data_IF_707668532708
#
_entry.id   IF_707668532708
#
_cell.length_a   1.000
_cell.length_b   1.000
_cell.length_c   1.000
_cell.angle_alpha   90.00
_cell.angle_beta   90.00
_cell.angle_gamma   90.00
#
_symmetry.space_group_name_H-M   'P 1'
#
loop_
_entity.id
_entity.type
_entity.pdbx_description
1 polymer ?
#
# COMPACT_ATOMS: atom_id res chain seq x y z
N UNK A 1 -11.53 7.14 9.42
CA UNK A 1 -10.57 5.70 9.64
C UNK A 1 -11.54 5.03 10.59
N UNK A 2 -11.84 3.85 10.47
CA UNK A 2 -12.12 3.04 11.91
C UNK A 2 -11.18 2.94 12.55
N UNK A 3 -11.73 2.50 14.01
CA UNK A 3 -10.77 2.63 14.88
C UNK A 3 -9.47 0.95 14.91
N UNK A 4 -10.02 0.24 13.62
CA UNK A 4 -8.79 -0.84 13.29
C UNK A 4 -7.89 0.01 12.49
N UNK A 5 -7.96 0.65 11.77
CA UNK A 5 -7.56 1.45 10.67
C UNK A 5 -6.28 2.32 11.27
N UNK A 6 -7.11 3.30 11.80
CA UNK A 6 -6.32 4.04 12.88
C UNK A 6 -4.84 3.48 13.29
N UNK A 7 -5.40 1.84 14.50
CA UNK A 7 -4.70 0.88 14.84
C UNK A 7 -3.15 0.37 13.92
N UNK A 8 -3.81 0.22 12.88
CA UNK A 8 -3.52 -0.75 11.63
C UNK A 8 -2.13 0.37 10.86
N UNK A 9 -2.45 1.59 10.73
CA UNK A 9 -1.69 2.78 10.29
C UNK A 9 -1.01 3.26 11.24
N UNK A 10 -1.23 2.67 12.67
CA UNK A 10 -0.16 3.05 13.62
C UNK A 10 1.27 1.97 13.34
N UNK A 11 1.14 0.77 13.15
CA UNK A 11 1.84 -0.67 13.27
C UNK A 11 1.23 -0.95 15.00
N UNK A 12 -0.08 -0.92 15.54
CA UNK A 12 0.08 -1.33 16.74
C UNK A 12 -1.06 -2.22 17.19
N UNK A 13 -0.02 -3.74 16.60
CA UNK A 13 -0.37 -5.02 16.18
C UNK A 13 -1.34 -5.31 17.86
N UNK A 14 -0.85 -5.44 18.72
CA UNK A 14 -1.34 -5.85 19.93
C UNK A 14 -3.24 -5.45 19.99
N UNK A 15 -2.76 -3.40 19.73
CA UNK A 15 -4.30 -2.94 19.61
C UNK A 15 -5.08 -3.95 18.63
N UNK A 16 -4.61 -3.94 17.96
CA UNK A 16 -5.71 -4.54 16.32
C UNK A 16 -6.12 -5.79 17.04
N UNK A 17 -5.43 -6.55 17.39
CA UNK A 17 -5.51 -8.46 17.74
C UNK A 17 -6.75 -8.42 19.07
N UNK A 18 -6.57 -7.04 20.51
CA UNK A 18 -7.87 -6.63 20.93
C UNK A 18 -9.06 -6.15 20.45
N UNK A 19 -8.93 -5.76 19.48
CA UNK A 19 -10.15 -5.03 18.49
C UNK A 19 -10.55 -6.25 18.37
N UNK A 20 -10.36 -6.85 17.75
CA UNK A 20 -10.19 -8.16 16.30
C UNK A 20 -11.20 -9.09 17.55
N UNK A 21 -10.81 -9.38 18.60
CA UNK A 21 -11.29 -10.24 19.83
C UNK A 21 -12.38 -9.57 20.19
N UNK A 22 -12.94 -8.50 20.26
CA UNK A 22 -14.01 -7.25 21.00
C UNK A 22 -15.16 -7.13 19.81
N UNK A 23 -14.90 -7.99 18.31
CA UNK A 23 -15.67 -7.68 17.53
C UNK A 23 -16.06 -6.38 16.75
N UNK A 24 -14.77 -6.11 16.58
CA UNK A 24 -14.56 -4.55 15.89
C UNK A 24 -14.82 -5.05 14.63
N UNK A 25 -15.70 -4.53 13.94
CA UNK A 25 -15.29 -4.40 12.51
C UNK A 25 -14.04 -3.76 11.49
N UNK A 26 -13.54 -4.72 11.16
CA UNK A 26 -12.75 -3.90 9.79
C UNK A 26 -12.63 -4.10 8.30
N UNK A 27 -12.53 -3.48 7.54
CA UNK A 27 -12.45 -3.47 6.10
C UNK A 27 -11.61 -3.42 5.24
N UNK A 28 -11.11 -3.19 4.20
CA UNK A 28 -9.85 -3.25 3.47
C UNK A 28 -8.77 -1.93 3.56
N UNK A 29 -9.98 -0.81 4.26
CA UNK A 29 -9.42 -0.29 4.76
C UNK A 29 -7.76 -0.40 5.87
N UNK A 30 -8.19 -1.23 6.61
CA UNK A 30 -7.78 -1.50 7.73
C UNK A 30 -6.40 -2.13 7.23
N UNK A 31 -6.06 -3.18 6.40
CA UNK A 31 -5.33 -3.15 5.25
C UNK A 31 -4.44 -2.05 4.54
N UNK A 32 -5.26 -1.60 4.20
CA UNK A 32 -4.88 -0.07 3.43
C UNK A 32 -3.96 0.94 4.17
N UNK A 33 -4.24 0.85 5.60
CA UNK A 33 -3.59 2.09 6.31
C UNK A 33 -2.62 1.57 7.11
N UNK A 34 -2.36 0.20 6.99
CA UNK A 34 -1.32 -1.02 7.75
C UNK A 34 0.06 -0.56 6.46
N UNK A 35 -0.84 -0.60 4.98
CA UNK A 35 0.17 -0.75 4.17
C UNK A 35 0.88 0.47 3.68
N UNK A 36 0.22 1.65 3.97
CA UNK A 36 0.50 2.64 3.38
C UNK A 36 1.67 3.55 4.76
N UNK A 37 1.22 2.85 6.06
CA UNK A 37 2.15 3.12 7.47
C UNK A 37 3.27 2.45 7.20
N UNK A 38 3.80 1.60 6.26
CA UNK A 38 4.44 0.32 6.11
C UNK A 38 5.01 -0.70 7.71
N UNK A 39 3.96 -0.91 8.02
CA UNK A 39 3.55 -2.06 9.35
C UNK A 39 3.00 -2.79 8.72
N UNK A 40 4.42 -3.81 8.18
CA UNK A 40 4.08 -5.02 7.31
C UNK A 40 3.56 -6.50 8.50
N UNK A 41 4.32 -6.40 9.68
CA UNK A 41 4.23 -7.18 10.32
C UNK A 41 2.58 -7.36 10.78
N UNK A 42 2.06 -5.86 11.40
CA UNK A 42 0.22 -5.51 11.19
C UNK A 42 -0.39 -5.98 9.94
N UNK A 43 0.19 -5.85 9.27
CA UNK A 43 -0.60 -6.21 7.42
C UNK A 43 -0.38 -7.71 7.34
N UNK A 44 0.26 -8.59 7.43
CA UNK A 44 0.33 -9.89 7.58
C UNK A 44 -0.21 -10.67 8.55
N UNK A 45 -0.39 -10.18 9.60
CA UNK A 45 -1.39 -10.77 10.85
C UNK A 45 -2.96 -10.17 10.60
N UNK A 46 -3.08 -8.97 9.85
CA UNK A 46 -4.40 -8.80 9.62
C UNK A 46 -4.81 -9.30 8.39
N UNK A 47 -3.77 -9.90 7.55
CA UNK A 47 -4.59 -10.70 6.26
C UNK A 47 -4.46 -12.34 6.68
N UNK A 48 -3.66 -12.90 7.46
CA UNK A 48 -4.01 -13.90 7.64
C UNK A 48 -5.25 -14.42 8.95
N UNK A 49 -5.39 -13.43 9.42
CA UNK A 49 -7.13 -13.54 10.32
C UNK A 49 -8.04 -13.22 9.23
N UNK A 50 -7.67 -12.83 7.95
CA UNK A 50 -8.72 -12.28 6.97
C UNK A 50 -9.45 -11.05 6.52
N UNK A 51 -8.10 -9.93 6.95
CA UNK A 51 -8.44 -8.80 6.08
C UNK A 51 -8.38 -8.50 4.54
N UNK A 52 -9.02 -8.52 3.91
CA UNK A 52 -8.88 -8.69 2.24
C UNK A 52 -7.83 -7.76 1.98
N UNK A 53 -6.78 -8.41 1.38
CA UNK A 53 -5.72 -7.76 0.30
C UNK A 53 -6.35 -7.64 -1.24
N UNK A 54 -6.48 -5.85 -1.60
CA UNK A 54 -6.34 -5.74 -2.46
C UNK A 54 -5.76 -4.59 -3.33
N UNK A 55 -6.25 -4.07 -4.91
CA UNK A 55 -5.20 -3.39 -5.45
C UNK A 55 -4.90 -1.99 -4.93
N UNK A 56 -5.83 -1.19 -4.22
CA UNK A 56 -6.11 -0.52 -2.96
C UNK A 56 -5.01 -0.36 -2.07
N UNK A 57 -4.36 -1.49 -1.68
CA UNK A 57 -3.40 -1.64 -0.54
C UNK A 57 -2.26 -1.80 -1.36
N UNK A 58 -2.16 -2.33 -2.43
CA UNK A 58 -1.07 -1.44 -3.17
C UNK A 58 -0.56 -0.54 -3.77
N UNK A 59 -1.95 0.45 -4.27
CA UNK A 59 -2.32 1.49 -4.23
C UNK A 59 -1.84 2.39 -2.73
N UNK A 60 -1.83 1.95 -1.30
CA UNK A 60 -1.34 2.86 -0.78
C UNK A 60 0.03 2.60 0.44
N UNK A 61 0.41 1.38 -0.57
CA UNK A 61 1.90 0.81 0.49
C UNK A 61 2.84 1.71 -1.13
N UNK A 62 2.31 1.60 -2.44
CA UNK A 62 3.60 2.66 -2.75
C UNK A 62 3.54 4.03 -2.58
N UNK A 63 1.97 4.36 -2.32
CA UNK A 63 1.88 6.18 -2.12
C UNK A 63 1.86 6.44 -0.91
N UNK A 64 2.25 5.60 0.35
CA UNK A 64 3.22 5.79 1.13
C UNK A 64 4.90 5.29 1.45
N UNK A 65 5.31 4.90 0.08
CA UNK A 65 7.13 4.48 -0.29
C UNK A 65 7.53 3.52 0.01
N UNK A 66 6.50 2.57 0.75
CA UNK A 66 6.28 1.08 1.44
C UNK A 66 7.01 -0.35 0.53
N UNK A 67 8.66 0.44 -0.02
CA UNK A 67 8.70 -0.52 -0.26
C UNK A 67 8.77 -2.66 -0.46
N UNK A 68 9.06 -2.86 0.87
CA UNK A 68 8.90 -4.05 1.44
C UNK A 68 7.35 -4.27 2.04
N UNK A 69 6.96 -3.99 1.75
CA UNK A 69 4.95 -4.16 1.93
C UNK A 69 4.63 -4.42 0.16
N UNK A 70 4.95 -3.25 -0.20
CA UNK A 70 4.69 -3.09 -1.32
C UNK A 70 5.20 -5.34 -2.50
N UNK A 71 6.48 -5.14 -1.89
CA UNK A 71 6.91 -6.79 -2.44
C UNK A 71 6.16 -7.80 -1.88
N UNK A 72 5.91 -7.82 -0.59
CA UNK A 72 5.28 -8.78 0.13
C UNK A 72 4.07 -8.81 -0.46
N UNK A 73 3.04 -7.64 -0.54
CA UNK A 73 1.96 -7.52 -1.65
C UNK A 73 1.82 -8.49 -2.58
N UNK A 74 3.06 -8.41 -3.58
CA UNK A 74 2.98 -9.12 -4.51
C UNK A 74 3.20 -10.39 -4.32
N UNK A 75 4.21 -10.71 -3.70
CA UNK A 75 4.12 -12.01 -3.05
C UNK A 75 3.04 -12.91 -2.75
N UNK A 76 1.86 -11.94 -2.30
CA UNK A 76 0.57 -12.76 -1.74
C UNK A 76 -0.22 -12.98 -3.07
N UNK A 77 0.27 -12.31 -4.05
CA UNK A 77 -0.50 -12.40 -5.80
C UNK A 77 -1.20 -11.30 -5.66
N UNK A 78 -1.39 -10.43 -4.78
CA UNK A 78 -2.34 -9.14 -4.50
C UNK A 78 -2.45 -8.22 -5.65
N UNK A 79 -3.54 -8.31 -6.59
CA UNK A 79 -3.22 -7.48 -8.03
C UNK A 79 -2.86 -5.92 -7.61
N UNK A 80 -2.05 -5.43 -8.49
CA UNK A 80 -1.73 -3.70 -8.57
C UNK A 80 -2.45 -3.57 -10.08
N UNK A 81 -2.25 -1.80 -9.95
CA UNK A 81 -3.60 -0.77 -11.33
C UNK A 81 -2.03 -0.22 -11.68
N UNK A 82 -2.73 0.84 -12.23
CA UNK A 82 -1.44 2.18 -13.18
C UNK A 82 -1.70 2.91 -11.80
N UNK A 83 -2.89 3.07 -11.00
CA UNK A 83 -3.21 3.52 -9.49
C UNK A 83 -2.22 3.49 -8.76
N UNK A 84 -1.21 2.31 -8.77
CA UNK A 84 0.08 2.10 -8.07
C UNK A 84 0.80 2.85 -7.98
N UNK A 85 1.63 2.80 -9.26
CA UNK A 85 2.65 3.48 -10.03
C UNK A 85 2.07 5.04 -9.95
N UNK A 86 1.02 5.27 -9.85
CA UNK A 86 0.57 7.06 -9.69
C UNK A 86 0.33 7.49 -8.80
N UNK A 87 0.24 6.35 -7.37
CA UNK A 87 0.50 7.05 -6.09
C UNK A 87 1.63 7.06 -5.87
N UNK A 88 2.89 6.20 -6.01
CA UNK A 88 4.19 6.51 -5.65
C UNK A 88 4.92 7.44 -6.51
N UNK A 89 4.41 7.98 -7.90
CA UNK A 89 4.89 9.41 -8.33
C UNK A 89 4.05 10.23 -7.70
N UNK A 90 2.69 10.62 -7.08
CA UNK A 90 2.30 11.44 -6.27
C UNK A 90 3.23 11.72 -5.05
N UNK A 91 3.20 10.60 -4.53
CA UNK A 91 3.96 10.60 -3.22
C UNK A 91 5.64 11.05 -3.35
N UNK A 92 5.96 10.71 -4.33
CA UNK A 92 7.62 11.20 -4.49
C UNK A 92 8.39 10.59 -4.20
N UNK A 93 8.00 8.97 -4.29
CA UNK A 93 8.64 7.88 -3.89
C UNK A 93 9.62 7.23 -5.01
N UNK A 94 10.22 7.85 -5.59
CA UNK A 94 11.10 7.60 -6.76
C UNK A 94 11.38 6.21 -7.00
N UNK A 95 11.86 5.40 -5.92
CA UNK A 95 12.33 4.36 -5.69
C UNK A 95 11.74 3.15 -5.94
N UNK A 96 10.60 3.41 -5.64
CA UNK A 96 8.74 1.99 -5.75
C UNK A 96 8.57 2.67 -7.04
N UNK A 97 8.59 3.77 -7.80
CA UNK A 97 8.21 3.59 -9.02
C UNK A 97 9.19 2.90 -9.76
N UNK A 98 10.29 3.34 -9.90
CA UNK A 98 11.55 2.97 -10.66
C UNK A 98 11.18 1.00 -10.29
N UNK A 99 11.15 0.84 -9.35
CA UNK A 99 10.97 -0.84 -9.00
C UNK A 99 9.92 -1.40 -9.35
N UNK A 100 8.39 -0.26 -9.29
CA UNK A 100 7.35 -0.99 -10.15
C UNK A 100 7.13 -1.12 -11.41
N UNK A 101 7.98 -0.21 -11.99
CA UNK A 101 8.05 -0.52 -13.43
C UNK A 101 8.75 -1.73 -13.95
N UNK A 102 10.23 -1.75 -13.41
CA UNK A 102 10.37 -2.76 -13.53
C UNK A 102 10.24 -4.18 -13.37
N UNK A 103 8.78 -3.94 -12.59
CA UNK A 103 8.56 -5.34 -12.57
C UNK A 103 6.73 -5.09 -13.12
N UNK A 104 6.58 -5.08 -14.12
CA UNK A 104 5.56 -4.80 -15.03
C UNK A 104 4.65 -4.04 -14.20
N UNK A 105 4.35 -3.15 -13.64
CA UNK A 105 3.10 -2.56 -13.51
C UNK A 105 2.55 -1.69 -14.66
N UNK A 106 1.20 -2.05 -14.31
CA UNK A 106 0.81 -1.14 -15.45
C UNK A 106 1.07 0.37 -15.74
N UNK A 107 1.03 1.08 -16.56
CA UNK A 107 1.41 2.53 -16.53
C UNK A 107 0.73 2.75 -17.53
N UNK A 108 0.03 4.64 -17.39
CA UNK A 108 -0.36 5.27 -18.56
C UNK A 108 -0.30 6.09 -19.03
N UNK A 109 -1.16 6.75 -19.17
CA UNK A 109 -1.07 9.06 -19.21
C UNK A 109 -0.91 9.68 -18.39
N UNK A 110 -1.80 9.08 -16.52
CA UNK A 110 -2.20 9.39 -15.96
C UNK A 110 -1.08 9.64 -15.01
N UNK A 111 -0.38 8.37 -15.00
CA UNK A 111 1.00 8.26 -14.50
C UNK A 111 1.90 9.08 -15.01
N UNK A 112 2.02 9.28 -15.85
CA UNK A 112 3.09 10.30 -16.42
C UNK A 112 2.97 11.57 -16.21
N UNK A 113 1.69 12.30 -16.31
CA UNK A 113 1.74 13.57 -15.85
C UNK A 113 2.06 13.84 -13.84
N UNK A 114 1.72 12.64 -13.77
CA UNK A 114 1.99 12.39 -11.87
C UNK A 114 3.14 12.82 -11.70
N UNK A 115 4.27 11.95 -12.26
CA UNK A 115 5.19 11.97 -12.20
C UNK A 115 6.11 12.96 -12.19
N UNK A 116 5.70 14.06 -13.62
CA UNK A 116 6.33 15.03 -13.81
C UNK A 116 5.70 16.19 -13.19
N UNK A 117 4.80 16.08 -12.55
CA UNK A 117 4.18 16.90 -12.28
C UNK A 117 5.03 16.97 -10.31
N UNK A 118 4.91 15.57 -10.52
CA UNK A 118 6.09 15.53 -8.97
C UNK A 118 7.27 14.77 -8.84
N UNK A 119 7.87 15.84 -9.86
CA UNK A 119 9.34 16.43 -9.77
C UNK A 119 10.21 14.90 -10.64
N UNK A 120 9.43 14.01 -10.76
CA UNK A 120 10.12 12.57 -10.95
C UNK A 120 10.48 12.62 -12.48
N UNK A 121 10.75 13.68 -13.40
CA UNK A 121 10.78 13.46 -14.49
C UNK A 121 11.82 12.42 -15.02
N UNK A 122 12.86 12.02 -14.32
CA UNK A 122 13.94 10.85 -14.42
C UNK A 122 13.51 9.43 -14.54
N UNK A 123 12.32 9.31 -14.18
CA UNK A 123 11.53 8.39 -14.43
C UNK A 123 11.12 7.97 -15.90
N UNK A 124 10.92 8.82 -16.83
CA UNK A 124 9.71 9.36 -18.10
C UNK A 124 11.09 9.10 -18.89
N UNK A 125 12.02 8.93 -18.53
CA UNK A 125 13.56 8.24 -19.89
C UNK A 125 13.29 7.09 -20.16
#
# INVERSE_FOLDING_TARGET
ASTCAAAAGNGQLEALRWLRTHGCPWSGATCQSAAEGGHLETLRWASDAGCPLDALTCYAAAGGGQMEVLQWLLAQGCPWSELTCRAAAQGGHLSVLKWARAHGCPWGSGTFWSAVDGGNADVVA
#
